data_IF_971920352290
#
_entry.id   IF_971920352290
#
_cell.length_a   1.000
_cell.length_b   1.000
_cell.length_c   1.000
_cell.angle_alpha   90.00
_cell.angle_beta   90.00
_cell.angle_gamma   90.00
#
_symmetry.space_group_name_H-M   'P 1'
#
loop_
_entity.id
_entity.type
_entity.pdbx_description
1 polymer ?
#
# COMPACT_ATOMS: atom_id res chain seq x y z
N UNK A 1 23.41 -21.45 -77.08
CA UNK A 1 23.38 -19.80 -76.65
C UNK A 1 22.19 -19.96 -75.51
N UNK A 2 21.42 -20.95 -74.87
CA UNK A 2 19.81 -20.38 -74.10
C UNK A 2 20.43 -20.92 -72.33
N UNK A 3 21.41 -21.96 -71.99
CA UNK A 3 21.43 -22.00 -70.83
C UNK A 3 22.13 -21.15 -69.86
N UNK A 4 22.67 -19.81 -69.96
CA UNK A 4 23.12 -18.66 -69.24
C UNK A 4 21.96 -17.30 -68.82
N UNK A 5 20.84 -17.64 -69.82
CA UNK A 5 19.72 -16.87 -69.91
C UNK A 5 18.60 -17.12 -68.55
N UNK A 6 18.47 -18.93 -68.94
CA UNK A 6 17.46 -19.20 -67.92
C UNK A 6 17.72 -19.11 -66.51
N UNK A 7 19.11 -19.72 -66.13
CA UNK A 7 19.91 -19.30 -64.79
C UNK A 7 19.73 -17.53 -64.51
N UNK A 8 19.87 -17.18 -65.14
CA UNK A 8 19.50 -15.56 -64.69
C UNK A 8 18.04 -15.03 -63.98
N UNK A 9 17.31 -15.31 -65.05
CA UNK A 9 15.74 -15.62 -64.62
C UNK A 9 15.62 -15.59 -63.71
N UNK A 10 16.37 -16.95 -63.57
CA UNK A 10 15.70 -17.69 -61.78
C UNK A 10 16.23 -16.90 -61.08
N UNK A 11 17.12 -16.65 -60.77
CA UNK A 11 17.88 -15.72 -59.82
C UNK A 11 17.34 -14.49 -59.50
N UNK A 12 16.95 -13.84 -60.48
CA UNK A 12 16.31 -12.35 -60.58
C UNK A 12 14.71 -12.81 -59.87
N UNK A 13 14.14 -13.54 -60.49
CA UNK A 13 12.91 -13.76 -59.65
C UNK A 13 12.90 -14.28 -57.99
N UNK A 14 13.76 -15.07 -57.97
CA UNK A 14 13.74 -15.19 -56.41
C UNK A 14 14.65 -14.55 -55.62
N UNK A 15 15.34 -13.26 -55.89
CA UNK A 15 15.46 -11.95 -55.71
C UNK A 15 14.68 -10.56 -55.38
N UNK A 16 13.72 -11.01 -55.95
CA UNK A 16 12.27 -10.21 -56.16
C UNK A 16 11.34 -10.67 -55.18
N UNK A 17 11.66 -11.76 -55.57
CA UNK A 17 10.29 -12.45 -54.22
C UNK A 17 11.28 -11.76 -52.81
N UNK A 18 12.19 -12.74 -52.54
CA UNK A 18 13.27 -12.02 -51.27
C UNK A 18 13.07 -10.15 -51.05
N UNK A 19 13.53 -9.61 -52.14
CA UNK A 19 12.77 -7.71 -51.95
C UNK A 19 10.94 -8.03 -51.51
N UNK A 20 10.52 -8.19 -52.00
CA UNK A 20 8.87 -8.26 -51.69
C UNK A 20 8.84 -8.49 -50.02
N UNK A 21 9.36 -9.56 -49.57
CA UNK A 21 9.19 -10.19 -48.48
C UNK A 21 9.87 -9.43 -47.34
N UNK A 22 11.59 -9.36 -47.73
CA UNK A 22 11.91 -8.25 -46.90
C UNK A 22 11.17 -6.49 -46.90
N UNK A 23 10.32 -6.32 -47.73
CA UNK A 23 9.77 -4.93 -47.71
C UNK A 23 8.54 -5.14 -47.02
N UNK A 24 8.07 -6.05 -47.55
CA UNK A 24 6.36 -6.21 -46.17
C UNK A 24 7.26 -6.63 -44.47
N UNK A 25 8.39 -7.34 -44.31
CA UNK A 25 8.78 -7.21 -42.95
C UNK A 25 9.10 -6.34 -42.73
N UNK A 26 9.65 -5.47 -43.50
CA UNK A 26 10.23 -4.04 -42.69
C UNK A 26 8.78 -3.04 -42.59
N UNK A 27 7.99 -3.06 -43.34
CA UNK A 27 6.34 -2.76 -42.66
C UNK A 27 6.55 -3.28 -41.60
N UNK A 28 5.94 -4.50 -42.02
CA UNK A 28 6.15 -5.50 -40.65
C UNK A 28 6.15 -4.51 -39.50
N UNK A 29 7.57 -4.71 -39.47
CA UNK A 29 8.49 -4.00 -37.95
C UNK A 29 8.51 -2.65 -38.29
N UNK A 30 7.81 -1.74 -38.99
CA UNK A 30 8.17 -0.12 -38.95
C UNK A 30 7.01 0.34 -37.96
N UNK A 31 5.53 -0.25 -39.08
CA UNK A 31 4.27 0.21 -38.32
C UNK A 31 3.58 -0.58 -37.28
N UNK A 32 3.29 -1.96 -37.80
CA UNK A 32 2.58 -2.14 -36.90
C UNK A 32 2.76 -2.78 -35.36
N UNK A 33 4.84 -3.49 -35.04
CA UNK A 33 5.23 -3.65 -34.44
C UNK A 33 5.07 -2.88 -32.90
N UNK A 34 5.44 -1.64 -33.19
CA UNK A 34 5.29 -0.52 -32.56
C UNK A 34 4.05 0.05 -32.05
N UNK A 35 2.86 -0.07 -32.75
CA UNK A 35 1.07 0.06 -32.42
C UNK A 35 1.07 -1.03 -31.47
N UNK A 36 1.01 -2.22 -31.71
CA UNK A 36 0.85 -3.48 -31.12
C UNK A 36 1.51 -3.22 -29.61
N UNK A 37 2.60 -2.70 -29.42
CA UNK A 37 3.28 -2.54 -27.91
C UNK A 37 2.90 -1.83 -27.35
N UNK A 38 2.56 -0.43 -27.76
CA UNK A 38 1.57 0.99 -26.83
C UNK A 38 0.64 0.62 -26.46
N UNK A 39 -0.87 -0.31 -27.80
CA UNK A 39 -1.44 -1.04 -27.24
C UNK A 39 -1.31 -1.96 -25.96
N UNK A 40 -0.16 -2.95 -25.72
CA UNK A 40 0.03 -3.91 -24.83
C UNK A 40 0.69 -2.72 -23.23
N UNK A 41 1.26 -1.82 -23.52
CA UNK A 41 1.85 -0.78 -22.47
C UNK A 41 0.56 -0.07 -21.51
N UNK A 42 -0.48 0.03 -22.66
CA UNK A 42 -1.68 1.24 -22.18
C UNK A 42 -2.70 -0.05 -21.37
N UNK A 43 -2.90 -1.66 -21.99
CA UNK A 43 -3.66 -2.20 -21.00
C UNK A 43 -2.57 -2.48 -20.04
N UNK A 44 -1.15 -2.88 -20.12
CA UNK A 44 -0.12 -2.85 -18.93
C UNK A 44 -0.53 -1.81 -17.38
N UNK A 45 -0.74 -0.66 -17.97
CA UNK A 45 -0.50 0.60 -16.94
C UNK A 45 -2.40 0.66 -16.81
N UNK A 46 -3.24 -0.22 -17.10
CA UNK A 46 -4.31 0.04 -16.60
C UNK A 46 -4.41 -1.31 -15.60
N UNK A 47 -4.46 -2.79 -15.91
CA UNK A 47 -3.87 -3.50 -14.55
C UNK A 47 -3.01 -3.26 -13.45
N UNK A 48 -1.96 -2.52 -13.75
CA UNK A 48 -1.55 -2.29 -12.54
C UNK A 48 -1.86 -1.19 -11.53
N UNK A 49 -2.42 -0.07 -12.22
CA UNK A 49 -3.47 0.76 -11.64
C UNK A 49 -4.64 0.14 -11.03
N UNK A 50 -5.43 -1.17 -11.14
CA UNK A 50 -6.46 -1.92 -10.81
C UNK A 50 -6.17 -2.67 -9.75
N UNK A 51 -4.53 -3.08 -9.93
CA UNK A 51 -4.01 -4.24 -8.96
C UNK A 51 -3.98 -3.13 -7.69
N UNK A 52 -3.25 -2.05 -7.79
CA UNK A 52 -3.36 -1.25 -6.75
C UNK A 52 -4.58 -0.44 -5.92
N UNK A 53 -5.38 -0.33 -6.81
CA UNK A 53 -6.73 -0.14 -5.91
C UNK A 53 -6.99 -1.07 -5.64
N UNK A 54 -7.31 -1.99 -5.88
CA UNK A 54 -7.60 -3.19 -4.78
C UNK A 54 -7.06 -3.82 -3.95
N UNK A 55 -5.44 -3.99 -4.27
CA UNK A 55 -5.00 -4.24 -3.03
C UNK A 55 -4.57 -3.42 -1.71
N UNK A 56 -5.06 -1.64 -2.10
CA UNK A 56 -5.41 -0.63 -1.70
C UNK A 56 -6.73 -0.67 -0.40
N UNK A 57 -7.43 -1.45 -1.56
CA UNK A 57 -8.85 -1.61 -0.50
C UNK A 57 -8.70 -2.67 0.71
N UNK A 58 -7.53 -3.96 0.70
CA UNK A 58 -7.42 -5.00 0.80
C UNK A 58 -6.99 -4.80 2.00
N UNK A 59 -6.19 -3.85 1.95
CA UNK A 59 -4.75 -3.25 3.32
C UNK A 59 -6.24 -2.38 4.22
N UNK A 60 -6.96 -1.98 3.64
CA UNK A 60 -7.97 -1.02 4.30
C UNK A 60 -8.96 -2.31 5.51
N UNK A 61 -9.20 -3.02 4.49
CA UNK A 61 -10.04 -4.17 5.16
C UNK A 61 -9.25 -4.65 5.93
N UNK A 62 -8.19 -5.28 6.18
CA UNK A 62 -7.59 -6.19 6.56
C UNK A 62 -7.07 -5.13 8.12
N UNK A 63 -7.10 -3.84 7.75
CA UNK A 63 -6.52 -2.86 9.24
C UNK A 63 -8.55 -2.64 9.64
N UNK A 64 -9.07 -2.68 8.99
CA UNK A 64 -10.35 -2.22 9.74
C UNK A 64 -10.99 -3.41 10.81
N UNK A 65 -10.94 -4.74 10.15
CA UNK A 65 -11.48 -5.99 10.25
C UNK A 65 -10.45 -6.59 11.76
N UNK A 66 -9.18 -5.99 11.91
CA UNK A 66 -8.19 -6.60 13.07
C UNK A 66 -8.48 -8.01 13.78
N UNK A 67 -8.36 -8.74 12.18
CA UNK A 67 -8.48 -10.44 12.59
C UNK A 67 -7.23 -10.89 12.05
N UNK A 68 -7.43 -12.39 11.83
CA UNK A 68 -6.75 -13.09 11.26
C UNK A 68 -6.83 -13.38 9.68
N UNK A 69 -6.77 -13.16 8.68
CA UNK A 69 -6.95 -12.37 7.10
C UNK A 69 -5.24 -13.16 6.37
N UNK A 70 -5.22 -13.91 5.23
CA UNK A 70 -4.32 -13.95 4.20
C UNK A 70 -4.84 -13.17 2.99
N UNK A 71 -4.45 -12.44 2.21
CA UNK A 71 -4.77 -11.44 1.32
C UNK A 71 -3.90 -11.71 0.32
N UNK A 72 -3.94 -11.49 -1.24
CA UNK A 72 -2.86 -12.04 -2.83
C UNK A 72 -3.56 -11.15 -3.81
N UNK A 73 -2.67 -10.44 -3.95
CA UNK A 73 -3.23 -9.61 -5.32
C UNK A 73 -1.78 -9.76 -6.39
N UNK A 74 -1.76 -10.36 -7.28
CA UNK A 74 -1.25 -10.20 -8.68
C UNK A 74 -0.90 -9.20 -9.60
N UNK A 75 0.26 -8.71 -9.58
CA UNK A 75 0.84 -7.43 -10.43
C UNK A 75 1.48 -7.71 -11.40
N UNK A 76 1.16 -7.08 -12.97
CA UNK A 76 2.17 -7.07 -13.74
C UNK A 76 3.36 -6.38 -13.66
N UNK A 77 4.53 -6.72 -13.99
CA UNK A 77 5.60 -5.78 -13.62
C UNK A 77 6.16 -5.81 -15.18
N UNK A 78 5.56 -6.39 -16.51
CA UNK A 78 6.10 -5.77 -17.72
C UNK A 78 4.87 -6.34 -18.65
N UNK A 79 4.58 -5.12 -19.39
CA UNK A 79 3.74 -5.74 -20.96
C UNK A 79 4.82 -5.56 -22.30
N UNK A 80 3.69 -5.41 -23.50
CA UNK A 80 4.69 -5.38 -23.97
C UNK A 80 4.90 -6.87 -24.97
N UNK A 81 4.29 -7.95 -24.62
CA UNK A 81 4.61 -9.32 -25.06
C UNK A 81 3.51 -9.43 -26.59
N UNK A 82 4.80 -9.31 -27.68
CA UNK A 82 3.71 -8.90 -28.92
C UNK A 82 4.66 -10.30 -29.43
N UNK A 83 4.10 -11.15 -30.26
CA UNK A 83 4.61 -11.57 -31.53
C UNK A 83 5.85 -11.49 -32.40
N UNK A 84 7.48 -11.78 -32.54
CA UNK A 84 8.32 -11.06 -32.72
C UNK A 84 8.95 -9.98 -32.07
N UNK A 85 8.64 -9.72 -30.70
CA UNK A 85 9.36 -8.26 -30.40
C UNK A 85 10.58 -8.72 -29.62
N UNK A 86 11.46 -7.84 -29.82
CA UNK A 86 12.81 -8.22 -29.11
C UNK A 86 12.80 -7.65 -27.53
N UNK A 87 11.82 -6.71 -27.21
CA UNK A 87 12.12 -6.28 -26.19
C UNK A 87 10.55 -6.25 -25.28
N UNK A 88 10.63 -6.80 -23.76
CA UNK A 88 9.11 -6.53 -23.17
C UNK A 88 9.47 -5.13 -21.63
N UNK A 89 8.52 -4.91 -21.76
CA UNK A 89 9.02 -3.91 -20.32
C UNK A 89 9.06 -4.33 -18.81
N UNK A 90 9.43 -3.38 -17.56
CA UNK A 90 10.12 -4.14 -16.61
C UNK A 90 9.85 -3.21 -15.60
N UNK A 91 9.18 -3.68 -14.35
CA UNK A 91 9.03 -2.73 -13.51
C UNK A 91 9.65 -3.58 -11.88
N UNK A 92 9.86 -2.26 -11.29
CA UNK A 92 10.06 -3.13 -9.73
C UNK A 92 8.89 -2.70 -8.70
N UNK A 93 8.34 -3.77 -7.99
CA UNK A 93 7.33 -3.51 -6.89
C UNK A 93 8.33 -3.67 -5.76
N UNK A 94 7.96 -2.83 -5.16
CA UNK A 94 8.92 -2.08 -3.62
C UNK A 94 7.73 -1.72 -2.16
N UNK A 95 8.27 -2.49 -1.52
CA UNK A 95 7.88 -2.60 -0.27
C UNK A 95 8.37 -1.96 1.15
N UNK A 96 8.22 -0.64 1.70
CA UNK A 96 9.17 0.22 2.49
C UNK A 96 8.52 0.65 3.89
N UNK A 97 8.91 0.21 5.01
CA UNK A 97 8.11 1.06 6.05
C UNK A 97 8.40 2.55 5.97
N UNK A 98 7.39 2.83 6.45
CA UNK A 98 7.21 4.51 6.83
C UNK A 98 8.02 4.74 7.64
N UNK A 99 8.88 6.22 7.58
CA UNK A 99 10.31 6.37 8.37
C UNK A 99 9.81 6.81 10.15
N UNK A 100 8.77 7.16 10.35
CA UNK A 100 8.06 7.47 11.51
C UNK A 100 6.52 6.58 11.81
N UNK A 101 6.81 5.98 13.20
CA UNK A 101 5.30 5.39 13.75
C UNK A 101 4.22 6.17 13.68
N UNK A 102 3.06 5.36 13.61
CA UNK A 102 1.86 6.29 13.87
C UNK A 102 0.97 7.06 14.60
N UNK A 103 1.65 5.60 15.71
CA UNK A 103 1.03 6.00 17.10
C UNK A 103 1.93 5.12 18.15
N UNK A 104 2.82 6.15 19.14
CA UNK A 104 3.21 5.21 20.15
C UNK A 104 2.62 5.20 21.56
N UNK A 105 2.27 4.34 22.06
CA UNK A 105 1.34 4.04 23.19
C UNK A 105 2.43 3.31 24.39
N UNK A 106 2.06 3.73 25.63
CA UNK A 106 2.77 4.06 26.70
C UNK A 106 2.04 3.31 27.68
N UNK A 107 2.46 1.76 28.28
CA UNK A 107 1.48 1.25 29.36
C UNK A 107 2.60 1.03 30.31
N UNK A 108 2.29 1.99 31.24
CA UNK A 108 3.25 1.97 32.44
C UNK A 108 4.64 2.08 32.35
N UNK A 109 4.99 2.48 31.51
CA UNK A 109 6.57 2.70 30.31
C UNK A 109 6.49 1.66 29.74
N UNK A 110 6.19 0.30 29.54
CA UNK A 110 6.26 -0.40 28.55
C UNK A 110 5.42 0.23 27.09
N UNK A 111 6.75 0.38 25.72
CA UNK A 111 6.03 1.21 24.66
C UNK A 111 5.79 0.12 23.79
N UNK A 112 4.31 0.51 22.99
CA UNK A 112 3.80 -0.35 21.83
C UNK A 112 3.75 0.91 20.97
N UNK A 113 3.94 0.29 19.38
CA UNK A 113 3.72 0.94 18.24
C UNK A 113 2.84 0.57 17.29
N UNK A 114 1.94 1.64 16.46
CA UNK A 114 1.34 1.35 15.12
C UNK A 114 2.42 1.61 14.35
N UNK A 115 2.79 1.15 13.03
CA UNK A 115 3.37 1.43 11.59
C UNK A 115 2.57 0.91 10.95
N UNK A 116 2.93 1.91 9.81
CA UNK A 116 2.46 1.71 8.04
C UNK A 116 4.02 1.34 7.60
N UNK A 117 3.16 0.90 5.99
CA UNK A 117 4.00 0.52 4.96
C UNK A 117 3.48 1.84 3.97
N UNK A 118 4.52 2.25 2.75
CA UNK A 118 4.55 2.78 1.40
C UNK A 118 4.76 1.50 0.23
N UNK A 119 4.28 1.04 -0.48
CA UNK A 119 3.82 0.11 -1.80
C UNK A 119 4.58 1.09 -3.07
N UNK A 120 5.11 0.55 -3.50
CA UNK A 120 5.88 1.77 -4.86
C UNK A 120 5.62 0.77 -6.32
N UNK A 121 5.44 0.90 -7.32
CA UNK A 121 6.09 0.18 -8.76
C UNK A 121 6.63 1.26 -9.39
N UNK A 122 7.82 1.09 -9.96
CA UNK A 122 8.49 1.93 -10.61
C UNK A 122 9.04 1.01 -11.65
N UNK A 123 8.58 1.80 -12.90
CA UNK A 123 8.70 1.19 -14.65
C UNK A 123 9.91 1.62 -14.71
N UNK A 124 10.87 0.23 -14.61
CA UNK A 124 12.70 0.16 -15.16
C UNK A 124 12.23 0.53 -17.06
N UNK A 125 11.47 0.18 -17.66
CA UNK A 125 11.73 0.27 -18.90
C UNK A 125 10.13 0.03 -19.75
N UNK A 126 9.34 1.16 -20.57
CA UNK A 126 8.25 1.20 -20.79
C UNK A 126 8.80 1.59 -22.40
N UNK A 127 7.88 0.73 -23.43
CA UNK A 127 7.83 1.54 -25.08
C UNK A 127 6.39 2.37 -25.47
N UNK A 128 5.88 2.72 -24.16
CA UNK A 128 4.97 4.08 -24.07
C UNK A 128 5.28 5.20 -22.86
N UNK A 129 4.62 4.72 -21.79
CA UNK A 129 5.20 6.14 -20.64
C UNK A 129 5.53 5.42 -19.25
N UNK A 130 7.12 5.91 -18.94
CA UNK A 130 7.26 5.46 -17.26
C UNK A 130 6.46 6.06 -16.82
N UNK A 131 5.24 5.84 -16.51
CA UNK A 131 4.19 5.78 -15.36
C UNK A 131 3.93 4.92 -14.12
N UNK A 132 4.47 5.12 -13.19
CA UNK A 132 4.51 4.48 -11.66
C UNK A 132 3.25 5.06 -10.85
N UNK A 133 3.23 3.99 -9.56
CA UNK A 133 2.35 4.16 -8.54
C UNK A 133 2.98 4.15 -7.23
N UNK A 134 2.24 4.84 -6.86
CA UNK A 134 2.46 4.39 -4.47
C UNK A 134 1.32 4.71 -4.05
N UNK A 135 1.21 3.67 -3.34
CA UNK A 135 0.10 3.59 -2.22
C UNK A 135 0.70 3.94 -1.09
N UNK A 136 0.48 5.03 -0.25
CA UNK A 136 0.53 5.31 1.22
C UNK A 136 -0.66 5.58 1.43
N UNK A 137 -0.63 5.58 2.99
CA UNK A 137 -2.03 6.72 3.79
C UNK A 137 -2.86 6.03 3.27
N UNK A 138 -3.45 4.90 2.82
CA UNK A 138 -5.07 4.66 2.33
C UNK A 138 -5.37 5.51 0.50
N UNK A 139 -4.65 6.17 0.24
CA UNK A 139 -4.57 6.98 -1.43
C UNK A 139 -3.43 6.37 -2.37
N UNK A 140 -3.75 6.00 -3.56
CA UNK A 140 -3.01 6.31 -4.50
C UNK A 140 -2.37 7.02 -5.23
N UNK A 141 -1.01 7.23 -5.28
CA UNK A 141 -0.37 8.81 -6.45
C UNK A 141 0.10 7.68 -7.66
N UNK A 142 0.07 8.33 -8.70
CA UNK A 142 0.60 8.29 -9.81
C UNK A 142 1.58 9.29 -9.93
N UNK A 143 2.57 8.26 -10.53
CA UNK A 143 4.19 9.02 -10.53
C UNK A 143 4.52 8.96 -12.12
N UNK A 144 5.19 10.27 -12.56
CA UNK A 144 5.24 10.43 -14.10
C UNK A 144 6.53 11.54 -13.90
N UNK A 145 7.79 10.74 -14.13
CA UNK A 145 9.35 11.20 -13.54
C UNK A 145 9.31 11.83 -12.04
N UNK A 146 9.60 12.92 -12.25
CA UNK A 146 9.19 13.79 -10.83
C UNK A 146 7.69 14.56 -10.30
N UNK A 147 6.95 14.14 -10.79
CA UNK A 147 6.05 14.50 -10.79
C UNK A 147 4.64 13.88 -10.32
N UNK A 148 4.09 13.98 -8.89
CA UNK A 148 3.30 12.86 -8.37
C UNK A 148 1.99 13.65 -8.24
N UNK A 149 1.04 12.50 -8.36
CA UNK A 149 -0.41 13.24 -8.59
C UNK A 149 -1.35 12.49 -7.92
N UNK A 150 -2.37 12.37 -7.50
CA UNK A 150 -3.25 11.81 -6.54
C UNK A 150 -4.19 11.15 -8.12
N UNK A 151 -4.58 9.59 -7.70
CA UNK A 151 -5.22 8.75 -8.85
C UNK A 151 -6.64 9.12 -8.81
N UNK A 152 -7.77 9.63 -8.11
CA UNK A 152 -8.49 9.97 -7.74
C UNK A 152 -8.84 11.36 -7.33
N UNK A 153 -8.08 11.67 -6.66
CA UNK A 153 -8.49 13.25 -6.39
C UNK A 153 -8.08 14.20 -7.72
N UNK A 154 -8.32 15.39 -7.51
CA UNK A 154 -7.68 16.55 -8.49
C UNK A 154 -6.34 16.89 -8.44
N UNK A 155 -6.04 17.11 -6.97
CA UNK A 155 -5.09 17.53 -6.45
C UNK A 155 -4.91 17.32 -4.49
N UNK A 156 -3.92 17.41 -4.31
CA UNK A 156 -3.22 16.82 -2.92
C UNK A 156 -4.28 18.13 -1.84
N UNK A 157 -4.38 19.04 -2.38
CA UNK A 157 -5.64 19.77 -1.44
C UNK A 157 -6.85 19.08 -0.66
N UNK A 158 -7.39 18.43 -2.20
CA UNK A 158 -8.39 17.78 -1.39
C UNK A 158 -8.51 15.89 -1.27
N UNK A 159 -7.43 15.39 -1.24
CA UNK A 159 -6.99 14.03 -0.51
C UNK A 159 -6.59 14.55 0.83
N UNK A 160 -6.10 15.76 1.51
CA UNK A 160 -5.90 16.21 2.55
C UNK A 160 -6.85 16.44 3.24
N UNK A 161 -7.80 16.94 2.73
CA UNK A 161 -9.20 17.38 3.71
C UNK A 161 -10.09 16.47 3.78
N UNK A 162 -9.90 15.46 2.61
CA UNK A 162 -10.62 14.07 3.60
C UNK A 162 -9.88 12.96 4.09
N UNK A 163 -9.00 13.06 4.21
CA UNK A 163 -7.70 12.85 5.49
C UNK A 163 -8.41 13.21 7.03
N UNK A 164 -8.62 14.42 7.00
CA UNK A 164 -8.83 14.61 8.77
C UNK A 164 -10.38 14.11 9.50
N UNK A 165 -10.96 13.16 8.43
CA UNK A 165 -11.99 12.02 9.02
C UNK A 165 -11.90 10.73 8.58
N UNK A 166 -10.94 10.75 7.82
CA UNK A 166 -10.61 8.96 6.95
C UNK A 166 -10.78 8.15 8.65
N UNK A 167 -11.76 6.95 7.79
CA UNK A 167 -11.90 5.90 8.57
C UNK A 167 -10.42 5.05 9.13
N UNK A 168 -9.78 5.04 7.78
CA UNK A 168 -8.78 4.37 7.68
C UNK A 168 -7.91 4.66 8.71
N UNK A 169 -8.19 5.92 8.66
CA UNK A 169 -6.68 6.48 9.56
C UNK A 169 -6.87 6.37 10.93
N UNK A 170 -8.21 6.24 11.30
CA UNK A 170 -8.90 6.22 12.51
C UNK A 170 -8.60 4.76 13.47
N UNK A 171 -8.38 3.62 12.12
CA UNK A 171 -8.94 2.22 12.43
C UNK A 171 -6.88 1.55 12.90
N UNK A 172 -6.04 2.51 13.03
CA UNK A 172 -4.60 2.18 13.69
C UNK A 172 -4.90 1.69 14.91
N UNK A 173 -5.56 2.15 16.02
CA UNK A 173 -5.75 2.85 17.33
C UNK A 173 -7.40 2.15 17.89
N UNK A 174 -7.71 1.40 18.84
CA UNK A 174 -8.92 1.29 19.29
C UNK A 174 -8.58 1.60 20.76
N UNK A 175 -9.27 1.94 21.66
CA UNK A 175 -9.36 1.98 22.87
C UNK A 175 -10.92 1.25 23.23
N UNK A 176 -10.87 0.08 23.80
CA UNK A 176 -12.27 -0.73 24.15
C UNK A 176 -12.78 -0.95 25.76
N UNK A 177 -13.28 -0.59 26.21
CA UNK A 177 -13.32 -0.55 27.47
C UNK A 177 -14.55 -2.27 27.29
N UNK A 178 -13.87 -3.12 27.93
CA UNK A 178 -13.77 -4.60 28.40
C UNK A 178 -14.23 -4.91 29.83
N UNK A 179 -14.57 -3.49 30.56
CA UNK A 179 -15.35 -3.86 31.93
C UNK A 179 -16.37 -4.82 31.98
N UNK A 180 -16.20 -5.76 33.02
CA UNK A 180 -17.82 -6.08 33.22
C UNK A 180 -18.74 -5.13 33.12
N UNK A 181 -19.98 -5.36 32.61
CA UNK A 181 -21.49 -4.84 32.62
C UNK A 181 -21.74 -4.24 33.79
N UNK A 182 -21.95 -3.15 34.15
CA UNK A 182 -23.30 -2.92 35.39
C UNK A 182 -21.71 -2.54 36.43
N UNK A 183 -20.51 -2.42 36.31
CA UNK A 183 -18.82 -1.88 37.00
C UNK A 183 -19.31 -0.43 37.21
N UNK A 184 -19.54 0.51 38.50
CA UNK A 184 -19.18 1.60 38.75
C UNK A 184 -17.83 2.26 38.36
N UNK A 185 -16.68 1.59 38.03
CA UNK A 185 -15.23 1.88 37.60
C UNK A 185 -14.92 1.37 36.74
N UNK A 186 -13.96 1.56 35.50
CA UNK A 186 -13.37 0.89 34.55
C UNK A 186 -12.36 -0.13 35.47
N UNK A 187 -12.08 -1.63 34.99
CA UNK A 187 -11.68 -2.81 35.65
C UNK A 187 -10.80 -2.89 34.59
N UNK A 188 -10.86 -3.08 33.19
CA UNK A 188 -10.33 -3.88 32.55
C UNK A 188 -10.58 -2.97 30.75
N UNK A 189 -9.61 -2.50 30.52
CA UNK A 189 -9.28 -2.24 28.84
C UNK A 189 -8.72 -3.10 27.56
N UNK A 190 -8.95 -2.71 26.87
CA UNK A 190 -7.97 -3.23 25.58
C UNK A 190 -7.66 -2.51 25.11
N UNK A 191 -6.14 -2.03 24.52
CA UNK A 191 -5.71 -0.82 23.66
C UNK A 191 -4.94 -2.07 22.02
N UNK A 192 -5.95 -1.51 21.16
CA UNK A 192 -5.91 -2.26 19.83
C UNK A 192 -4.84 -1.65 19.12
N UNK A 193 -3.55 -2.04 18.70
CA UNK A 193 -2.76 -0.88 17.91
C UNK A 193 -2.40 -2.49 16.48
N UNK A 194 -2.67 -1.31 15.20
CA UNK A 194 -2.29 -1.95 13.67
C UNK A 194 -0.82 -2.03 13.42
N UNK A 195 0.50 -2.68 13.40
CA UNK A 195 1.53 -2.61 12.84
C UNK A 195 1.78 -3.65 11.46
N UNK A 196 1.79 -2.24 10.57
CA UNK A 196 2.62 -3.26 9.33
C UNK A 196 4.05 -2.95 9.10
N UNK A 197 4.39 -4.00 8.80
CA UNK A 197 5.66 -4.24 8.38
C UNK A 197 6.01 -4.74 7.27
N UNK A 198 7.05 -4.91 6.12
CA UNK A 198 7.50 -5.69 5.03
C UNK A 198 7.91 -6.53 5.60
N UNK A 199 7.70 -7.89 5.02
CA UNK A 199 8.00 -9.86 5.10
C UNK A 199 10.05 -9.43 4.55
N UNK A 200 10.03 -10.99 4.62
CA UNK A 200 11.22 -11.32 3.68
C UNK A 200 11.68 -11.02 2.57
N UNK A 201 10.43 -10.99 1.37
CA UNK A 201 10.62 -10.23 0.18
C UNK A 201 10.03 -8.92 -0.19
N UNK A 202 10.44 -8.03 0.20
CA UNK A 202 9.85 -6.54 0.14
C UNK A 202 10.41 -5.61 -1.06
N UNK A 203 11.03 -6.62 -2.42
CA UNK A 203 11.21 -6.18 -3.49
C UNK A 203 11.13 -7.13 -4.27
N UNK A 204 10.78 -6.59 -5.33
CA UNK A 204 10.63 -7.45 -6.82
C UNK A 204 11.02 -7.01 -8.35
N UNK A 205 11.79 -7.45 -8.94
CA UNK A 205 11.98 -6.66 -10.22
C UNK A 205 11.56 -7.43 -11.46
N UNK A 206 11.06 -7.32 -12.43
CA UNK A 206 10.77 -8.08 -13.32
C UNK A 206 9.94 -7.64 -14.95
N UNK A 207 9.79 -8.65 -15.27
CA UNK A 207 8.67 -8.28 -16.88
C UNK A 207 7.79 -9.47 -16.74
N UNK A 208 7.47 -10.03 -15.59
CA UNK A 208 6.29 -10.88 -15.44
C UNK A 208 5.44 -10.74 -14.14
N UNK A 209 4.95 -11.43 -13.68
CA UNK A 209 4.02 -11.66 -12.42
C UNK A 209 4.52 -11.98 -11.48
N UNK A 210 4.25 -10.40 -10.08
CA UNK A 210 4.83 -10.64 -9.19
C UNK A 210 3.25 -10.91 -8.56
N UNK A 211 3.33 -11.07 -7.32
CA UNK A 211 2.28 -11.10 -6.03
C UNK A 211 2.75 -10.11 -5.27
N UNK A 212 1.37 -9.25 -4.49
CA UNK A 212 1.50 -9.29 -3.43
C UNK A 212 0.83 -9.65 -2.42
N UNK A 213 1.17 -9.72 -0.95
CA UNK A 213 0.63 -11.07 0.16
C UNK A 213 0.68 -10.08 1.04
N UNK A 214 -0.47 -9.93 1.91
CA UNK A 214 -0.85 -9.41 2.72
C UNK A 214 -0.89 -10.89 3.67
N UNK A 215 -0.45 -10.89 4.92
CA UNK A 215 -1.09 -11.35 6.23
C UNK A 215 -1.07 -10.95 7.57
N UNK A 216 -2.10 -11.02 8.40
CA UNK A 216 -2.59 -10.39 9.63
C UNK A 216 -2.28 -11.53 10.09
N UNK A 217 -2.26 -11.21 11.50
CA UNK A 217 -1.70 -12.05 12.49
C UNK A 217 -1.99 -11.14 13.80
N UNK A 218 -2.59 -11.58 15.15
CA UNK A 218 -3.23 -11.20 16.27
C UNK A 218 -2.41 -11.63 17.21
N UNK A 219 -1.64 -11.22 17.99
CA UNK A 219 -1.18 -10.92 19.48
C UNK A 219 -1.80 -9.98 20.47
N UNK A 220 -1.64 -10.76 21.45
CA UNK A 220 -1.79 -9.64 23.05
C UNK A 220 -1.20 -10.07 24.15
N UNK A 221 -0.61 -8.47 24.77
CA UNK A 221 0.10 -8.51 25.53
C UNK A 221 -1.50 -8.11 27.15
N UNK A 222 -1.20 -8.69 28.06
CA UNK A 222 -2.17 -8.66 29.24
C UNK A 222 -0.89 -7.71 30.39
N UNK A 223 -1.17 -6.16 30.83
CA UNK A 223 -0.45 -5.83 31.84
C UNK A 223 -1.70 -5.81 32.71
N UNK A 224 -1.08 -5.38 33.80
CA UNK A 224 -2.27 -5.66 35.44
C UNK A 224 -1.10 -4.41 35.94
N UNK A 225 -2.16 -4.16 36.98
CA UNK A 225 -1.87 -2.64 37.64
C UNK A 225 -1.59 -1.65 37.20
N UNK A 226 -2.13 -1.08 36.02
CA UNK A 226 -1.73 0.06 35.08
C UNK A 226 -2.55 1.20 36.22
N UNK A 227 -1.48 2.29 36.41
CA UNK A 227 -1.71 3.27 36.82
C UNK A 227 -1.66 4.69 35.27
N UNK A 228 -1.25 4.48 34.53
CA UNK A 228 -0.78 5.53 33.23
C UNK A 228 -0.69 4.80 32.14
N UNK A 229 -1.64 5.26 31.12
CA UNK A 229 -1.95 4.89 30.01
C UNK A 229 -1.77 6.70 28.97
N UNK A 230 -0.38 6.38 28.56
CA UNK A 230 -0.03 7.40 27.64
C UNK A 230 -0.06 7.11 25.80
N UNK A 231 -1.09 8.17 25.13
CA UNK A 231 -0.69 8.18 23.48
C UNK A 231 0.36 9.28 22.65
N UNK A 232 1.16 9.02 22.46
CA UNK A 232 2.00 9.88 21.44
C UNK A 232 1.91 9.58 20.01
N UNK A 233 1.83 10.79 19.55
CA UNK A 233 0.86 11.04 17.94
C UNK A 233 1.77 11.93 17.63
N UNK A 234 3.07 11.46 16.62
CA UNK A 234 3.82 11.95 15.92
C UNK A 234 3.16 13.26 15.04
N UNK A 235 3.49 14.34 15.08
CA UNK A 235 3.04 15.46 13.89
C UNK A 235 3.83 15.65 12.63
N UNK A 236 4.98 15.32 12.86
CA UNK A 236 6.25 15.15 11.96
C UNK A 236 6.25 14.24 10.97
N UNK A 237 5.21 13.51 10.83
CA UNK A 237 4.86 12.58 9.59
C UNK A 237 4.43 13.17 8.18
N UNK A 238 4.70 12.20 6.90
CA UNK A 238 4.46 13.08 5.92
C UNK A 238 2.87 13.58 5.25
N UNK A 239 1.87 13.12 5.99
CA UNK A 239 0.60 13.85 5.94
C UNK A 239 0.64 13.68 7.15
N UNK A 240 0.38 15.28 7.51
CA UNK A 240 -0.15 15.35 8.80
C UNK A 240 -1.14 15.38 9.34
N UNK A 241 -2.53 15.44 8.14
CA UNK A 241 -3.58 15.39 8.33
C UNK A 241 -4.30 14.05 8.63
N UNK A 242 -3.76 12.69 8.30
CA UNK A 242 -3.81 11.64 8.87
C UNK A 242 -3.65 11.40 10.16
N UNK A 243 -2.00 12.09 11.03
CA UNK A 243 -1.72 12.55 12.45
C UNK A 243 -2.90 13.04 13.20
N UNK A 244 -3.34 13.89 12.47
CA UNK A 244 -4.49 14.46 12.89
C UNK A 244 -6.19 14.29 13.50
N UNK A 245 -6.27 13.19 12.29
CA UNK A 245 -7.76 12.02 12.64
C UNK A 245 -7.52 10.95 13.56
N UNK A 246 -6.12 10.83 13.45
CA UNK A 246 -5.87 9.57 14.48
C UNK A 246 -5.26 10.13 16.07
N UNK A 247 -5.16 11.57 16.40
CA UNK A 247 -5.19 12.36 17.65
C UNK A 247 -6.81 12.89 17.90
N UNK A 248 -7.45 12.95 16.83
CA UNK A 248 -8.73 13.42 16.68
C UNK A 248 -9.45 12.15 17.59
N UNK A 249 -9.46 10.91 17.29
CA UNK A 249 -9.94 9.54 17.66
C UNK A 249 -9.41 9.45 18.93
N UNK A 250 -8.10 9.05 19.39
CA UNK A 250 -7.60 8.99 20.69
C UNK A 250 -8.29 9.82 21.82
N UNK A 251 -8.44 11.14 21.27
CA UNK A 251 -8.96 12.13 22.25
C UNK A 251 -10.29 12.01 22.45
N UNK A 252 -11.36 11.32 21.51
CA UNK A 252 -12.73 10.85 21.57
C UNK A 252 -12.91 10.19 22.69
N UNK A 253 -11.82 8.40 22.51
CA UNK A 253 -12.28 7.71 23.30
C UNK A 253 -11.64 7.64 24.42
N UNK A 254 -10.78 8.50 24.87
CA UNK A 254 -9.86 9.13 26.13
C UNK A 254 -11.29 9.75 26.93
N UNK A 255 -11.68 10.93 26.29
CA UNK A 255 -12.64 11.66 27.01
C UNK A 255 -14.21 11.00 27.38
N UNK A 256 -14.25 10.01 26.27
CA UNK A 256 -15.63 8.95 26.42
C UNK A 256 -15.38 8.02 27.77
N UNK A 257 -14.13 7.89 27.58
CA UNK A 257 -13.98 6.93 29.01
C UNK A 257 -14.10 7.61 30.23
N UNK A 258 -13.47 8.98 30.46
CA UNK A 258 -13.56 9.53 31.30
C UNK A 258 -14.69 9.86 31.72
N UNK A 259 -15.59 10.56 30.74
CA UNK A 259 -16.96 10.80 30.83
C UNK A 259 -18.03 9.46 31.60
N UNK A 260 -17.36 8.22 31.07
CA UNK A 260 -17.75 6.75 31.44
C UNK A 260 -18.44 6.48 33.10
N UNK A 261 -16.78 6.92 33.20
CA UNK A 261 -15.96 6.65 34.26
C UNK A 261 -14.94 7.79 35.24
N UNK A 262 -15.60 8.89 36.03
CA UNK A 262 -15.25 10.26 36.12
C UNK A 262 -14.67 9.69 37.65
N UNK A 263 -14.91 8.72 38.41
CA UNK A 263 -14.65 8.37 39.89
C UNK A 263 -13.14 7.61 39.61
N UNK A 264 -12.71 6.93 38.63
CA UNK A 264 -11.39 6.12 38.39
C UNK A 264 -10.66 6.63 37.10
N UNK A 265 -11.07 7.27 36.19
CA UNK A 265 -10.37 7.78 35.14
C UNK A 265 -10.37 9.30 35.04
N UNK A 266 -8.86 9.87 34.86
CA UNK A 266 -8.86 11.70 34.92
C UNK A 266 -8.19 11.43 33.14
N UNK A 267 -8.10 12.46 32.28
CA UNK A 267 -7.61 12.58 31.08
C UNK A 267 -6.88 13.64 30.52
N UNK A 268 -5.35 13.77 30.74
CA UNK A 268 -5.03 15.10 30.17
C UNK A 268 -4.78 14.82 28.59
N UNK A 269 -5.94 16.21 28.01
CA UNK A 269 -5.98 16.12 26.87
C UNK A 269 -4.58 16.81 26.37
N UNK A 270 -4.10 17.01 26.88
CA UNK A 270 -2.51 17.69 26.13
C UNK A 270 -1.27 17.10 25.38
N UNK A 271 -1.39 15.40 26.35
CA UNK A 271 -0.56 14.63 26.31
C UNK A 271 -1.14 13.20 26.06
N UNK A 272 -2.47 13.62 25.42
CA UNK A 272 -3.14 12.01 25.35
C UNK A 272 -2.88 11.12 27.01
N UNK A 273 -2.99 11.62 27.74
CA UNK A 273 -2.80 10.72 29.52
C UNK A 273 -3.77 10.42 30.39
N UNK A 274 -4.13 8.72 30.47
CA UNK A 274 -5.36 8.26 31.23
C UNK A 274 -4.83 8.17 32.58
N UNK A 275 -5.28 8.54 33.53
CA UNK A 275 -4.56 8.29 35.17
C UNK A 275 -5.50 7.08 35.45
N UNK A 276 -5.28 6.13 36.04
CA UNK A 276 -6.11 5.61 36.87
C UNK A 276 -6.05 5.28 38.25
N UNK A 277 -7.32 5.29 38.73
CA UNK A 277 -6.56 5.59 40.77
C UNK A 277 -8.69 4.85 41.07
N UNK A 278 -8.52 3.47 41.02
CA UNK A 278 -7.71 2.63 41.38
C UNK A 278 -7.09 2.16 40.08
N UNK A 279 -6.09 1.13 40.11
CA UNK A 279 -5.41 0.41 38.84
C UNK A 279 -6.28 -0.19 38.16
N UNK A 280 -5.84 -0.34 37.06
CA UNK A 280 -6.91 -1.41 35.75
C UNK A 280 -6.10 -2.22 35.05
N UNK A 281 -6.48 -2.69 34.39
CA UNK A 281 -5.31 -3.96 33.45
C UNK A 281 -6.32 -3.77 32.51
N UNK A 282 -4.60 -3.84 31.59
CA UNK A 282 -4.65 -3.15 30.39
C UNK A 282 -4.20 -4.20 29.28
N UNK A 283 -5.16 -5.01 28.43
CA UNK A 283 -4.74 -5.91 27.39
C UNK A 283 -4.08 -4.96 26.14
N UNK A 284 -2.76 -4.54 25.82
CA UNK A 284 -2.41 -4.77 24.40
C UNK A 284 -2.93 -5.91 23.21
N UNK A 285 -3.45 -5.47 22.53
CA UNK A 285 -3.81 -6.44 21.35
C UNK A 285 -2.78 -5.64 19.99
N UNK A 286 -1.86 -6.45 19.30
CA UNK A 286 -1.05 -5.92 18.34
C UNK A 286 -1.43 -6.87 16.81
N UNK A 287 -2.31 -5.84 16.00
CA UNK A 287 -2.43 -6.62 14.78
C UNK A 287 -1.52 -6.40 13.58
N UNK A 288 -0.04 -7.54 13.68
CA UNK A 288 0.50 -7.77 13.10
C UNK A 288 0.45 -7.72 11.67
N UNK A 289 0.46 -6.88 10.68
CA UNK A 289 0.05 -7.10 9.48
C UNK A 289 1.32 -7.44 8.45
N UNK A 290 1.83 -8.54 7.93
CA UNK A 290 2.77 -8.56 6.91
C UNK A 290 3.23 -8.40 5.69
N UNK A 291 3.47 -7.87 4.68
CA UNK A 291 3.58 -7.56 3.44
C UNK A 291 4.74 -7.67 2.43
N UNK A 292 4.19 -8.70 1.61
CA UNK A 292 5.58 -9.34 0.92
C UNK A 292 5.13 -8.90 -0.94
N UNK A 293 5.99 -8.76 -1.12
CA UNK A 293 6.54 -8.60 -2.69
C UNK A 293 6.97 -9.79 -3.40
N UNK A 294 6.53 -10.73 -4.27
CA UNK A 294 6.82 -12.10 -4.67
C UNK A 294 6.93 -11.97 -6.16
#
# INVERSE_FOLDING_TARGET
>A
MSEQEEGVSSVVGLMLVLAIVATVLAIYSATYLPGLKQQSEIVHTHEVQDAFSKFGGDIEHAVSQKSRCHLSESFSLGGGDVLLSPGKSSGTLSVRPEERDLVEVSVDGKRYNATLVSITYAPSFSTWELQGYTWQYGYVNVTKGERETPLHEYTMAEVRQEMKAYPFAQSFVEIRDTTPPGSSICTDLQVTLVKMRPGERDSVTGNGMAHLTLNASVSSVPTTGVRSLTFDVPTDIALPEFAEAVDTKIGEECAALEERYPTNIVYDPTGHMLEFNPEVNVTVQTVGIEVNAR
#
